data_IF_999956407555
#
_entry.id   IF_999956407555
#
_cell.length_a   1.000
_cell.length_b   1.000
_cell.length_c   1.000
_cell.angle_alpha   90.00
_cell.angle_beta   90.00
_cell.angle_gamma   90.00
#
_symmetry.space_group_name_H-M   'P 1'
#
loop_
_entity.id
_entity.type
_entity.pdbx_description
1 polymer ?
#
# COMPACT_ATOMS: atom_id res chain seq x y z
N UNK A 1 11.53 1.74 -7.26
CA UNK A 1 12.35 3.46 -6.95
C UNK A 1 12.04 3.90 -5.60
N UNK A 2 12.45 4.78 -4.41
CA UNK A 2 12.38 4.66 -3.69
C UNK A 2 12.43 6.25 -3.02
N UNK A 3 10.89 6.94 -3.29
CA UNK A 3 10.91 8.40 -3.22
C UNK A 3 11.20 8.51 -1.86
N UNK A 4 12.30 9.10 -0.83
CA UNK A 4 12.02 9.25 -0.08
C UNK A 4 12.25 10.25 0.28
N UNK A 5 10.49 11.18 0.38
CA UNK A 5 10.75 12.57 0.83
C UNK A 5 11.42 12.79 2.37
N UNK A 6 13.03 12.81 2.01
CA UNK A 6 13.87 13.47 3.48
C UNK A 6 13.04 14.52 3.72
N UNK A 7 12.72 14.77 4.92
CA UNK A 7 12.66 16.63 5.54
C UNK A 7 13.65 17.34 4.90
N UNK A 8 14.12 17.98 3.76
CA UNK A 8 15.10 19.17 4.02
C UNK A 8 14.47 20.42 3.42
N UNK A 9 14.45 20.95 4.63
CA UNK A 9 12.69 21.78 5.14
C UNK A 9 13.75 22.14 6.98
N UNK A 10 13.17 21.51 7.70
CA UNK A 10 13.66 21.57 8.64
C UNK A 10 15.05 22.91 9.73
N UNK A 11 15.99 22.22 8.91
CA UNK A 11 17.60 22.60 9.54
C UNK A 11 17.77 24.14 9.19
N UNK A 12 17.05 24.92 8.77
CA UNK A 12 16.63 26.42 8.52
C UNK A 12 15.95 26.84 9.73
N UNK A 13 15.30 26.14 10.37
CA UNK A 13 14.32 27.01 11.09
C UNK A 13 14.03 26.14 12.69
N UNK A 14 14.56 25.01 12.40
CA UNK A 14 14.59 24.39 13.86
C UNK A 14 15.14 24.52 14.83
N UNK A 15 16.05 26.04 14.79
CA UNK A 15 16.73 26.38 15.95
C UNK A 15 16.27 27.08 17.22
N UNK A 16 16.11 26.27 17.87
CA UNK A 16 14.48 26.98 19.20
C UNK A 16 15.10 28.24 19.93
N UNK A 17 15.44 29.18 19.41
CA UNK A 17 16.16 30.46 20.27
C UNK A 17 14.48 31.63 19.60
N UNK A 18 14.15 32.21 20.54
CA UNK A 18 13.07 32.74 20.13
C UNK A 18 12.98 33.81 19.26
N UNK A 19 12.34 33.33 18.04
CA UNK A 19 12.40 33.46 16.47
C UNK A 19 11.44 35.08 16.36
N UNK A 20 11.49 36.39 16.41
CA UNK A 20 10.77 37.45 16.35
C UNK A 20 9.90 37.85 15.98
N UNK A 21 8.96 38.50 16.17
CA UNK A 21 7.38 38.13 16.25
C UNK A 21 7.00 37.99 14.60
N UNK A 22 7.86 39.23 14.08
CA UNK A 22 7.17 39.06 12.17
C UNK A 22 7.90 37.98 11.61
N UNK A 23 9.20 37.53 12.16
CA UNK A 23 9.88 36.02 11.07
C UNK A 23 8.62 34.91 11.44
N UNK A 24 8.00 34.73 12.94
CA UNK A 24 6.87 34.01 13.60
C UNK A 24 5.48 34.10 12.36
N UNK A 25 5.44 34.51 11.70
CA UNK A 25 4.15 35.17 11.34
C UNK A 25 4.72 35.10 9.46
N UNK A 26 5.97 35.42 9.52
CA UNK A 26 6.19 34.76 7.93
C UNK A 26 6.17 33.05 8.05
N UNK A 27 6.67 32.59 9.05
CA UNK A 27 6.72 31.20 9.25
C UNK A 27 5.95 30.35 8.69
N UNK A 28 4.63 31.23 9.55
CA UNK A 28 3.14 30.57 9.42
C UNK A 28 2.48 30.22 7.76
N UNK A 29 3.09 31.47 7.33
CA UNK A 29 2.33 31.52 5.82
C UNK A 29 3.31 30.84 5.07
N UNK A 30 4.29 30.98 4.86
CA UNK A 30 5.34 29.47 4.38
C UNK A 30 4.67 27.97 4.52
N UNK A 31 4.78 27.82 6.16
CA UNK A 31 4.23 26.27 6.61
C UNK A 31 2.83 26.02 5.79
N UNK A 32 2.07 27.34 5.84
CA UNK A 32 0.64 26.61 4.98
C UNK A 32 0.54 26.39 3.56
N UNK A 33 1.46 27.18 3.24
CA UNK A 33 1.70 27.40 1.74
C UNK A 33 2.41 26.00 1.13
N UNK A 34 3.59 25.55 2.32
CA UNK A 34 4.10 24.10 1.78
C UNK A 34 3.23 23.09 2.12
N UNK A 35 2.05 22.88 2.93
CA UNK A 35 1.14 22.11 3.48
C UNK A 35 0.41 21.90 2.20
N UNK A 36 -0.33 22.83 1.31
CA UNK A 36 -0.76 23.01 0.39
C UNK A 36 -0.25 22.25 -0.96
N UNK A 37 1.01 22.75 -1.44
CA UNK A 37 1.58 22.46 -2.49
C UNK A 37 1.98 20.86 -2.02
N UNK A 38 3.06 20.63 -1.08
CA UNK A 38 2.80 18.69 -0.65
C UNK A 38 1.53 17.72 -0.63
N UNK A 39 0.49 18.54 -0.31
CA UNK A 39 -1.05 17.71 -0.64
C UNK A 39 -1.42 17.86 -1.84
N UNK A 40 -1.47 18.60 -2.76
CA UNK A 40 -1.55 19.00 -4.06
C UNK A 40 -0.80 17.91 -4.93
N UNK A 41 0.50 17.95 -4.73
CA UNK A 41 1.15 17.09 -5.48
C UNK A 41 1.55 15.07 -4.78
N UNK A 42 0.99 15.46 -3.63
CA UNK A 42 0.50 13.59 -3.13
C UNK A 42 -0.92 13.65 -4.08
N UNK A 43 -1.70 14.20 -3.91
CA UNK A 43 -2.53 13.76 -5.08
C UNK A 43 -2.35 13.24 -6.30
N UNK A 44 -1.95 14.45 -6.87
CA UNK A 44 -1.24 13.80 -8.32
C UNK A 44 -0.67 12.80 -8.53
N UNK A 45 0.60 12.37 -7.85
CA UNK A 45 1.18 11.17 -7.36
C UNK A 45 0.35 10.20 -7.44
N UNK A 46 -0.94 10.43 -6.89
CA UNK A 46 -1.75 9.01 -6.97
C UNK A 46 -2.73 9.31 -7.56
N UNK A 47 -3.23 10.05 -8.23
CA UNK A 47 -4.25 10.02 -9.75
C UNK A 47 -3.50 9.68 -10.72
N UNK A 48 -1.84 9.97 -11.08
CA UNK A 48 -0.95 9.10 -12.00
C UNK A 48 -0.54 7.44 -11.74
N UNK A 49 -1.25 6.67 -10.72
CA UNK A 49 -1.09 5.75 -10.25
C UNK A 49 -2.31 4.93 -9.96
N UNK A 50 -3.69 6.01 -10.00
CA UNK A 50 -5.07 5.08 -9.91
C UNK A 50 -5.59 3.84 -10.91
N UNK A 51 -5.08 4.23 -12.39
CA UNK A 51 -5.84 3.03 -12.58
C UNK A 51 -4.97 1.51 -11.89
N UNK A 52 -4.10 1.99 -11.66
CA UNK A 52 -3.10 0.73 -11.01
C UNK A 52 -3.46 0.58 -9.58
N UNK A 53 -3.88 1.24 -9.14
CA UNK A 53 -4.75 1.31 -7.94
C UNK A 53 -5.97 0.35 -7.90
N UNK A 54 -6.67 0.47 -8.98
CA UNK A 54 -7.66 0.01 -9.12
C UNK A 54 -7.57 -1.31 -9.36
N UNK A 55 -6.42 -1.84 -10.24
CA UNK A 55 -6.14 -2.92 -10.70
C UNK A 55 -5.58 -4.26 -9.74
N UNK A 56 -4.71 -3.43 -8.95
CA UNK A 56 -4.32 -3.93 -7.17
C UNK A 56 -5.27 -4.22 -6.83
N UNK A 57 -6.56 -3.48 -5.85
CA UNK A 57 -7.27 -4.11 -5.67
C UNK A 57 -8.13 -5.18 -5.74
N UNK A 58 -8.43 -5.16 -7.58
CA UNK A 58 -9.38 -6.47 -7.48
C UNK A 58 -8.88 -7.42 -7.82
N UNK A 59 -7.26 -7.97 -8.14
CA UNK A 59 -6.47 -8.70 -7.71
C UNK A 59 -6.88 -8.94 -6.36
N UNK A 60 -6.11 -8.29 -5.13
CA UNK A 60 -6.24 -8.41 -4.30
C UNK A 60 -7.10 -8.91 -3.06
N UNK A 61 -8.58 -8.61 -3.54
CA UNK A 61 -9.78 -9.29 -3.28
C UNK A 61 -10.09 -10.51 -4.00
N UNK A 62 -9.80 -10.51 -5.47
CA UNK A 62 -10.12 -12.17 -5.77
C UNK A 62 -9.12 -13.27 -5.15
N UNK A 63 -8.05 -12.87 -4.60
CA UNK A 63 -7.01 -13.47 -3.96
C UNK A 63 -7.76 -14.13 -2.61
N UNK A 64 -8.06 -12.98 -1.59
CA UNK A 64 -8.54 -12.82 -0.12
C UNK A 64 -9.85 -13.78 -0.49
N UNK A 65 -10.73 -13.82 -1.17
CA UNK A 65 -12.01 -14.66 -1.63
C UNK A 65 -11.38 -15.95 -1.61
N UNK A 66 -10.45 -16.10 -2.99
CA UNK A 66 -9.95 -17.83 -3.29
C UNK A 66 -9.38 -18.53 -2.22
N UNK A 67 -8.67 -17.51 -0.84
CA UNK A 67 -8.30 -18.18 0.29
C UNK A 67 -9.64 -18.54 1.00
N UNK A 68 -10.52 -17.72 1.27
CA UNK A 68 -12.04 -18.10 2.04
C UNK A 68 -12.75 -18.98 1.44
N UNK A 69 -12.47 -19.70 0.52
CA UNK A 69 -13.41 -20.42 -0.50
C UNK A 69 -12.59 -21.81 -0.41
N UNK A 70 -11.66 -22.15 -0.72
CA UNK A 70 -10.67 -22.75 -0.64
C UNK A 70 -10.33 -23.50 0.65
N UNK A 71 -10.27 -22.86 1.69
CA UNK A 71 -10.38 -23.27 2.93
C UNK A 71 -11.58 -23.89 3.35
N UNK A 72 -12.93 -23.59 2.80
CA UNK A 72 -13.64 -24.56 3.06
C UNK A 72 -13.82 -25.84 2.38
N UNK A 73 -13.04 -26.24 1.30
CA UNK A 73 -12.59 -27.41 0.61
C UNK A 73 -11.34 -28.20 1.35
N UNK A 74 -10.88 -27.85 2.27
CA UNK A 74 -9.12 -28.10 2.65
C UNK A 74 -9.64 -28.47 4.72
N UNK A 75 -10.61 -27.43 5.20
CA UNK A 75 -10.44 -27.47 6.39
C UNK A 75 -11.68 -28.57 6.97
N UNK A 76 -11.66 -30.06 6.31
CA UNK A 76 -12.44 -30.66 6.40
C UNK A 76 -12.40 -32.18 5.62
N UNK A 77 -11.44 -32.52 6.13
CA UNK A 77 -10.90 -33.91 6.12
C UNK A 77 -11.64 -34.53 7.01
N UNK A 78 -12.05 -35.96 6.59
CA UNK A 78 -12.99 -36.54 7.56
C UNK A 78 -12.45 -37.06 8.14
N UNK A 79 -12.64 -36.65 9.81
CA UNK A 79 -12.14 -37.38 10.87
C UNK A 79 -12.53 -38.84 10.98
N UNK A 80 -12.24 -39.87 10.76
CA UNK A 80 -11.94 -41.31 10.80
C UNK A 80 -11.97 -41.39 11.78
N UNK A 81 -12.73 -41.79 12.93
CA UNK A 81 -12.92 -42.24 13.90
C UNK A 81 -12.78 -43.53 14.30
N UNK A 82 -11.40 -43.76 14.85
CA UNK A 82 -10.95 -44.76 15.11
C UNK A 82 -11.58 -45.77 16.47
N UNK A 83 -13.12 -46.05 16.47
CA UNK A 83 -13.58 -47.03 17.09
C UNK A 83 -13.22 -48.37 17.43
N UNK A 84 -12.23 -48.37 18.02
CA UNK A 84 -11.94 -49.90 18.82
C UNK A 84 -13.62 -49.94 19.73
N UNK A 85 -13.99 -51.50 19.20
CA UNK A 85 -14.90 -51.98 19.75
C UNK A 85 -14.63 -53.06 19.72
N UNK A 86 -14.51 -54.06 20.54
CA UNK A 86 -14.59 -55.92 20.21
C UNK A 86 -15.62 -56.42 20.98
N UNK A 87 -15.55 -57.73 21.00
CA UNK A 87 -16.40 -59.01 20.95
C UNK A 87 -17.70 -59.11 19.71
N UNK A 88 -17.68 -60.09 19.13
CA UNK A 88 -19.13 -60.33 18.76
C UNK A 88 -19.47 -61.42 17.81
N UNK A 89 -18.17 -62.60 17.44
CA UNK A 89 -19.11 -63.86 16.99
C UNK A 89 -19.63 -64.30 15.50
N UNK A 90 -19.24 -65.54 14.77
CA UNK A 90 -20.18 -65.78 13.97
C UNK A 90 -20.66 -65.33 12.37
N UNK A 91 -20.41 -65.68 11.08
CA UNK A 91 -21.23 -65.26 9.95
C UNK A 91 -20.20 -66.04 8.54
N UNK A 92 -20.65 -66.59 8.09
CA UNK A 92 -20.29 -66.91 6.80
C UNK A 92 -20.42 -66.26 5.22
N UNK A 93 -19.58 -66.75 4.10
CA UNK A 93 -19.74 -66.13 2.89
C UNK A 93 -20.27 -65.22 2.43
N UNK A 94 -19.77 -64.25 1.26
CA UNK A 94 -19.11 -65.36 -0.12
C UNK A 94 -18.29 -64.01 -1.70
N UNK A 95 -17.26 -64.52 -1.60
CA UNK A 95 -16.69 -63.97 -3.25
C UNK A 95 -16.73 -62.78 -3.44
N UNK A 96 -15.25 -62.35 -4.24
CA UNK A 96 -15.48 -61.18 -4.92
C UNK A 96 -14.68 -61.70 -6.31
N UNK A 97 -14.91 -60.69 -7.34
CA UNK A 97 -15.06 -61.34 -9.01
C UNK A 97 -15.21 -59.83 -9.52
N UNK A 98 -14.43 -59.37 -10.62
CA UNK A 98 -13.41 -59.88 -11.72
C UNK A 98 -12.56 -59.07 -12.47
N UNK A 99 -11.78 -59.34 -12.99
CA UNK A 99 -11.58 -58.33 -14.92
C UNK A 99 -10.39 -57.04 -14.32
N UNK A 100 -9.81 -56.67 -14.76
CA UNK A 100 -8.69 -56.54 -15.47
C UNK A 100 -8.37 -55.45 -16.31
N UNK A 101 -7.34 -54.29 -16.79
CA UNK A 101 -6.98 -54.06 -17.82
C UNK A 101 -5.70 -53.13 -17.91
N UNK A 102 -4.87 -53.37 -18.38
CA UNK A 102 -3.49 -52.65 -19.51
C UNK A 102 -3.75 -52.31 -20.21
N UNK A 103 -3.04 -52.21 -21.05
CA UNK A 103 -1.55 -52.41 -21.00
C UNK A 103 -0.69 -50.55 -21.84
N UNK A 104 0.76 -50.97 -21.61
CA UNK A 104 1.51 -50.12 -22.77
C UNK A 104 1.67 -48.56 -22.80
N UNK A 105 2.94 -47.76 -23.47
CA UNK A 105 4.43 -48.79 -23.93
C UNK A 105 5.26 -47.23 -23.45
N UNK A 106 6.34 -47.02 -24.37
CA UNK A 106 7.51 -47.39 -24.32
C UNK A 106 8.91 -46.93 -24.23
N UNK A 107 9.85 -47.63 -24.76
CA UNK A 107 11.30 -47.38 -24.27
C UNK A 107 11.50 -45.75 -24.96
N UNK A 108 13.10 -45.13 -24.82
CA UNK A 108 14.16 -45.20 -24.42
C UNK A 108 14.51 -44.17 -23.52
N UNK A 109 15.85 -44.20 -22.64
CA UNK A 109 17.10 -44.46 -23.91
C UNK A 109 18.22 -44.43 -22.60
N UNK A 110 19.65 -44.65 -23.06
CA UNK A 110 20.92 -44.72 -22.36
C UNK A 110 21.58 -44.14 -21.87
N UNK A 111 22.09 -44.41 -20.99
CA UNK A 111 23.50 -43.72 -20.09
C UNK A 111 24.00 -42.18 -19.73
N UNK A 112 23.90 -42.30 -18.64
CA UNK A 112 25.19 -41.35 -18.29
C UNK A 112 25.07 -41.32 -16.31
N UNK A 113 26.40 -41.59 -15.83
CA UNK A 113 26.18 -42.08 -14.36
C UNK A 113 26.17 -41.29 -13.09
N UNK A 114 25.74 -40.80 -12.77
CA UNK A 114 25.42 -40.04 -11.05
C UNK A 114 24.47 -41.00 -10.51
N UNK A 115 24.64 -41.40 -9.07
CA UNK A 115 24.25 -42.01 -7.98
C UNK A 115 23.38 -41.24 -7.38
N UNK A 116 21.91 -41.52 -7.54
CA UNK A 116 21.13 -41.24 -6.49
C UNK A 116 21.20 -41.81 -4.97
N UNK A 117 20.85 -41.14 -4.22
CA UNK A 117 20.02 -41.70 -3.09
C UNK A 117 18.63 -41.40 -2.94
N UNK A 118 17.73 -42.46 -2.96
CA UNK A 118 16.46 -42.52 -2.24
C UNK A 118 15.62 -41.21 -2.84
N UNK A 119 14.35 -41.71 -3.50
CA UNK A 119 12.81 -40.79 -3.30
C UNK A 119 12.42 -41.05 -1.84
N UNK A 120 12.46 -39.66 -1.13
CA UNK A 120 11.57 -40.06 -0.11
C UNK A 120 10.38 -38.53 0.22
N UNK A 121 8.93 -38.69 0.06
CA UNK A 121 8.30 -37.79 0.84
C UNK A 121 7.79 -36.53 0.61
N UNK A 122 7.77 -36.00 -0.26
CA UNK A 122 7.29 -34.55 -0.30
C UNK A 122 6.93 -34.06 1.08
N UNK A 123 7.29 -33.38 1.71
CA UNK A 123 7.06 -32.90 2.88
C UNK A 123 6.01 -31.60 2.98
N UNK A 124 4.59 -31.57 2.82
CA UNK A 124 4.13 -30.67 3.19
C UNK A 124 4.01 -30.20 4.63
N UNK A 125 4.95 -29.40 4.29
CA UNK A 125 5.50 -28.48 5.52
C UNK A 125 4.54 -27.47 5.97
N UNK A 126 3.26 -27.94 7.01
CA UNK A 126 2.10 -27.56 7.50
C UNK A 126 2.28 -26.27 8.08
N UNK A 127 2.38 -24.97 7.84
CA UNK A 127 2.78 -23.66 8.01
C UNK A 127 1.82 -24.09 9.61
N UNK A 128 2.64 -23.10 10.61
CA UNK A 128 2.22 -23.26 11.97
C UNK A 128 0.85 -23.23 12.16
N UNK A 129 -0.24 -23.10 12.69
CA UNK A 129 -1.82 -23.08 12.99
C UNK A 129 -1.83 -21.51 13.02
N UNK A 130 -2.47 -21.11 12.18
CA UNK A 130 -2.90 -19.52 12.01
C UNK A 130 -1.77 -18.65 10.77
N UNK A 131 -0.71 -19.11 10.52
CA UNK A 131 0.17 -18.47 9.44
C UNK A 131 -0.57 -19.09 7.95
N UNK A 132 -0.44 -18.06 7.25
CA UNK A 132 -1.32 -18.06 6.06
C UNK A 132 0.07 -17.87 4.85
N UNK A 133 0.35 -18.66 3.61
CA UNK A 133 1.54 -18.15 2.83
C UNK A 133 0.44 -17.33 2.02
N UNK A 134 1.06 -16.22 1.60
CA UNK A 134 1.31 -15.42 0.56
C UNK A 134 1.78 -15.41 -0.96
N UNK A 135 1.46 -15.43 -1.96
CA UNK A 135 2.48 -15.92 -3.06
C UNK A 135 2.77 -14.57 -3.41
N UNK A 136 4.18 -14.77 -4.00
CA UNK A 136 4.87 -12.91 -3.95
C UNK A 136 4.36 -12.36 -5.02
N UNK A 137 3.82 -12.85 -5.85
CA UNK A 137 2.88 -11.57 -7.08
C UNK A 137 2.05 -10.77 -6.09
N UNK A 138 1.36 -11.66 -4.72
CA UNK A 138 0.28 -11.21 -4.23
C UNK A 138 0.56 -10.03 -3.34
N UNK A 139 1.88 -10.25 -2.85
CA UNK A 139 2.95 -9.61 -1.51
C UNK A 139 3.65 -8.58 -2.30
N UNK A 140 3.60 -8.27 -3.76
CA UNK A 140 4.14 -7.06 -4.60
C UNK A 140 3.21 -6.69 -4.83
N UNK A 141 1.86 -6.94 -4.89
CA UNK A 141 0.28 -6.10 -5.44
C UNK A 141 0.20 -5.39 -3.82
N UNK A 142 0.09 -6.19 -2.61
CA UNK A 142 -0.15 -5.53 -1.81
C UNK A 142 0.81 -4.21 -1.53
N UNK A 143 2.42 -4.32 -1.43
CA UNK A 143 3.43 -3.45 -1.02
C UNK A 143 3.04 -2.34 -2.04
N UNK A 144 2.90 -2.21 -3.66
CA UNK A 144 2.57 -1.31 -4.36
C UNK A 144 1.08 -0.28 -4.11
N UNK A 145 -0.12 -1.03 -3.66
CA UNK A 145 -1.11 -0.77 -3.12
C UNK A 145 -0.69 -0.09 -1.71
N UNK A 146 -0.10 -0.28 -0.76
CA UNK A 146 -0.03 0.28 0.29
C UNK A 146 0.86 1.71 -0.36
N UNK A 147 1.96 1.38 -0.85
CA UNK A 147 2.27 2.62 -1.62
C UNK A 147 1.65 3.93 -2.48
N UNK A 148 0.81 3.12 -2.82
CA UNK A 148 -0.42 4.13 -3.78
C UNK A 148 -1.24 4.91 -2.70
N UNK A 149 -2.16 4.12 -1.86
CA UNK A 149 -2.62 4.95 -0.58
C UNK A 149 -1.78 5.76 0.43
N UNK A 150 -1.02 5.61 0.59
CA UNK A 150 0.34 6.39 1.49
C UNK A 150 0.19 8.02 0.79
N UNK A 151 0.26 7.83 -0.38
CA UNK A 151 0.27 9.31 -1.30
C UNK A 151 -1.00 10.03 -0.94
N UNK A 152 -2.50 9.18 -0.77
CA UNK A 152 -3.08 9.83 -0.91
C UNK A 152 -3.85 10.17 0.70
N UNK A 153 -3.21 9.19 1.39
CA UNK A 153 -3.27 9.67 2.73
C UNK A 153 -3.03 10.54 3.45
N UNK A 154 -1.36 10.93 2.85
CA UNK A 154 -0.80 12.10 2.82
C UNK A 154 -1.33 13.76 2.36
N UNK A 155 -1.96 13.05 1.17
CA UNK A 155 -2.43 14.64 0.22
C UNK A 155 -3.57 14.99 1.87
N UNK A 156 -4.42 14.08 2.12
CA UNK A 156 -5.75 14.46 3.15
C UNK A 156 -5.22 15.40 4.27
N UNK A 157 -4.19 14.15 4.86
CA UNK A 157 -3.49 14.28 6.04
C UNK A 157 -2.49 16.09 5.99
N UNK A 158 -2.09 16.36 5.25
CA UNK A 158 -1.46 17.47 4.72
C UNK A 158 -2.51 18.97 4.58
N UNK A 159 -3.28 18.41 3.49
CA UNK A 159 -4.69 19.66 3.46
C UNK A 159 -5.20 20.06 4.51
N UNK A 160 -5.90 19.04 5.53
CA UNK A 160 -6.32 19.65 7.10
C UNK A 160 -4.99 19.91 7.90
N UNK A 161 -3.51 19.67 7.36
CA UNK A 161 -2.63 20.54 8.37
C UNK A 161 -2.36 21.91 8.21
N UNK A 162 -2.76 22.21 6.71
CA UNK A 162 -2.70 23.58 6.24
C UNK A 162 -3.85 24.43 6.60
N UNK A 163 -4.78 24.07 6.78
CA UNK A 163 -6.62 24.82 7.24
C UNK A 163 -6.12 24.92 9.09
N UNK A 164 -5.33 24.06 9.58
CA UNK A 164 -5.08 24.39 11.18
C UNK A 164 -4.12 24.87 11.16
N UNK A 165 -3.23 25.31 10.50
CA UNK A 165 -1.74 26.26 10.54
C UNK A 165 -2.39 27.68 10.12
N UNK A 166 -3.23 28.10 9.37
CA UNK A 166 -3.83 29.52 8.77
C UNK A 166 -4.54 29.79 9.95
N UNK A 167 -3.57 30.82 10.67
CA UNK A 167 -4.23 31.61 11.59
C UNK A 167 -4.74 33.12 11.09
N UNK A 168 -5.87 33.77 12.18
CA UNK A 168 -6.29 34.83 12.12
C UNK A 168 -5.81 35.58 10.98
N UNK A 169 -4.54 36.33 11.65
CA UNK A 169 -3.70 37.17 10.79
C UNK A 169 -2.96 36.91 9.82
N UNK A 170 -3.22 35.47 9.28
CA UNK A 170 -2.53 35.10 8.26
C UNK A 170 -3.58 34.68 6.81
N UNK A 171 -4.93 34.80 7.26
CA UNK A 171 -6.03 35.01 7.01
C UNK A 171 -6.34 36.32 5.58
N UNK A 172 -5.88 37.33 5.39
CA UNK A 172 -5.82 38.56 5.29
C UNK A 172 -4.93 38.48 3.88
N UNK A 173 -4.06 37.19 3.71
CA UNK A 173 -2.93 37.62 2.66
C UNK A 173 -3.50 36.18 2.13
N UNK A 174 -3.99 35.27 2.76
CA UNK A 174 -4.62 33.71 1.58
C UNK A 174 -6.20 34.51 1.09
N UNK A 175 -6.73 35.35 1.85
CA UNK A 175 -7.86 35.91 1.27
C UNK A 175 -7.49 37.19 -0.04
N UNK A 176 -6.48 37.43 -0.18
CA UNK A 176 -5.51 38.34 -1.42
C UNK A 176 -5.36 37.66 -2.81
N UNK A 177 -4.80 36.18 -2.39
CA UNK A 177 -4.16 35.38 -3.36
C UNK A 177 -5.12 34.87 -3.73
N UNK A 178 -6.20 34.42 -3.19
CA UNK A 178 -7.61 33.91 -3.53
C UNK A 178 -8.47 34.68 -4.58
N UNK A 179 -8.09 36.23 -4.56
CA UNK A 179 -9.02 36.79 -5.26
C UNK A 179 -7.75 37.54 -6.72
N UNK A 180 -6.67 36.95 -6.66
CA UNK A 180 -5.54 37.15 -7.77
C UNK A 180 -5.47 35.88 -8.36
N UNK A 181 -5.81 34.73 -8.36
CA UNK A 181 -5.23 33.91 -8.57
C UNK A 181 -6.64 32.63 -8.87
N UNK A 182 -7.46 33.24 -7.83
CA UNK A 182 -8.68 31.90 -7.60
C UNK A 182 -8.33 31.11 -6.37
N UNK A 183 -9.16 30.93 -5.30
CA UNK A 183 -9.21 30.22 -4.36
C UNK A 183 -8.21 28.60 -4.61
N UNK A 184 -7.53 28.65 -4.31
CA UNK A 184 -6.76 26.96 -4.22
C UNK A 184 -7.40 26.01 -3.77
N UNK A 185 -7.63 24.81 -3.78
CA UNK A 185 -8.88 23.80 -3.76
C UNK A 185 -7.29 22.31 -3.43
N UNK A 186 -8.07 21.89 -2.63
CA UNK A 186 -7.41 20.39 -2.59
C UNK A 186 -7.59 19.28 -3.79
N UNK A 187 -8.46 19.74 -5.03
CA UNK A 187 -8.36 19.11 -6.23
C UNK A 187 -7.69 20.06 -7.51
N UNK A 188 -7.49 21.33 -7.16
CA UNK A 188 -6.55 21.91 -8.12
C UNK A 188 -5.76 21.58 -9.14
N UNK A 189 -5.76 21.92 -10.31
CA UNK A 189 -4.31 21.51 -11.23
C UNK A 189 -2.80 22.11 -10.88
N UNK A 190 -2.18 21.25 -11.62
CA UNK A 190 -0.90 21.52 -10.92
C UNK A 190 -0.42 22.96 -11.14
N UNK A 191 -0.71 23.42 -12.54
CA UNK A 191 -0.96 25.21 -13.00
C UNK A 191 -1.43 25.73 -12.20
N UNK A 192 -2.54 25.54 -12.05
CA UNK A 192 -3.26 26.68 -11.01
C UNK A 192 -2.12 26.68 -9.74
N UNK A 193 -1.55 25.40 -8.92
CA UNK A 193 -0.87 25.54 -7.70
C UNK A 193 0.71 26.30 -7.97
N UNK A 194 1.23 26.32 -9.49
CA UNK A 194 2.46 27.32 -9.70
C UNK A 194 2.01 28.21 -10.09
N UNK A 195 1.00 28.68 -10.46
CA UNK A 195 0.77 30.48 -10.47
C UNK A 195 0.29 31.21 -8.71
N UNK A 196 -0.11 30.20 -8.28
CA UNK A 196 -0.63 30.59 -6.81
C UNK A 196 0.58 30.67 -5.59
N UNK A 197 1.47 30.07 -5.90
CA UNK A 197 2.68 29.46 -5.57
C UNK A 197 3.70 30.95 -5.71
N UNK A 198 4.09 30.96 -7.07
CA UNK A 198 4.88 31.90 -7.83
C UNK A 198 4.23 33.83 -7.17
N UNK A 199 2.59 33.83 -7.12
CA UNK A 199 2.27 34.91 -6.80
C UNK A 199 2.19 35.20 -5.23
N UNK A 200 2.14 33.68 -4.41
CA UNK A 200 2.24 34.12 -3.14
C UNK A 200 4.00 34.46 -2.38
N UNK A 201 4.33 33.59 -3.26
CA UNK A 201 6.08 34.24 -3.03
C UNK A 201 6.55 35.68 -3.41
N UNK A 202 5.90 36.01 -4.64
CA UNK A 202 6.50 37.85 -4.84
C UNK A 202 5.59 38.45 -3.53
N UNK A 203 4.58 38.32 -3.52
CA UNK A 203 3.41 39.14 -2.29
C UNK A 203 4.25 38.78 -0.60
N UNK A 204 4.80 37.88 -0.44
CA UNK A 204 5.71 37.39 0.56
C UNK A 204 7.17 38.32 0.63
N UNK A 205 7.78 37.95 -0.49
CA UNK A 205 9.02 39.53 -1.19
C UNK A 205 8.73 41.10 -0.40
N UNK A 206 7.55 41.12 -1.47
CA UNK A 206 7.26 42.65 -1.27
C UNK A 206 6.90 42.81 0.48
N UNK A 207 5.83 42.31 1.02
CA UNK A 207 5.79 42.54 2.22
C UNK A 207 6.89 42.63 3.19
N UNK A 208 7.99 41.68 2.86
CA UNK A 208 9.51 41.61 4.02
C UNK A 208 10.46 42.39 3.37
N UNK A 209 10.33 42.47 2.39
CA UNK A 209 11.86 43.28 1.46
C UNK A 209 11.69 44.85 1.52
N UNK A 210 10.85 45.04 2.13
CA UNK A 210 10.58 47.13 1.40
C UNK A 210 10.61 47.47 2.89
N UNK A 211 12.11 47.37 3.47
CA UNK A 211 12.74 47.93 4.51
C UNK A 211 13.97 47.75 4.28
N UNK A 212 14.83 48.48 3.60
CA UNK A 212 16.05 48.88 3.15
C UNK A 212 16.04 50.35 2.58
N UNK A 213 15.10 51.00 3.20
CA UNK A 213 15.34 52.86 3.02
C UNK A 213 14.51 53.30 4.54
#
# INVERSE_FOLDING_TARGET
>A
MRFRFRGVAYKHFSQAGSLPPKAAKLSSKIDALNLRVQSILCRKLFELRQSQAISNYRHINQYQRSIKDGSRNCASAPSSSCSFSGQGDQGTNVAPSSHQASPKSCSASAHSPTPSPASSTGSSQSLPPGLVAIPQNVEALYKQQLSHLHNLMWAHHNWQLSDKKLKSDDKPFFDHLDRLCGALNFNSGIGELSVYVITAVDWLKLMHGNKVV
#
